data_IF_576647122113
#
_entry.id   IF_576647122113
#
_cell.length_a   1.000
_cell.length_b   1.000
_cell.length_c   1.000
_cell.angle_alpha   90.00
_cell.angle_beta   90.00
_cell.angle_gamma   90.00
#
_symmetry.space_group_name_H-M   'P 1'
#
loop_
_entity.id
_entity.type
_entity.pdbx_description
1 polymer ?
#
# COMPACT_ATOMS: atom_id res chain seq x y z
N UNK A 1 -24.05 -6.18 -32.85
CA UNK A 1 -23.40 -7.17 -33.06
C UNK A 1 -21.80 -6.97 -33.55
N UNK A 2 -21.38 -6.19 -34.17
CA UNK A 2 -19.98 -5.72 -34.42
C UNK A 2 -19.32 -4.84 -33.99
N UNK A 3 -19.96 -4.03 -33.43
CA UNK A 3 -19.12 -2.94 -32.02
C UNK A 3 -19.02 -3.61 -30.53
N UNK A 4 -19.97 -4.69 -30.54
CA UNK A 4 -19.34 -5.68 -29.32
C UNK A 4 -18.32 -6.49 -29.71
N UNK A 5 -18.43 -7.60 -30.66
CA UNK A 5 -17.01 -8.25 -30.54
C UNK A 5 -15.85 -7.41 -31.26
N UNK A 6 -16.46 -5.89 -31.60
CA UNK A 6 -14.46 -5.19 -31.69
C UNK A 6 -14.27 -5.07 -30.74
N UNK A 7 -15.45 -4.79 -29.42
CA UNK A 7 -14.57 -4.09 -28.55
C UNK A 7 -14.23 -5.50 -27.03
N UNK A 8 -15.02 -6.25 -27.61
CA UNK A 8 -14.37 -7.64 -26.85
C UNK A 8 -13.00 -8.16 -27.19
N UNK A 9 -13.35 -8.18 -28.80
CA UNK A 9 -12.19 -8.75 -29.13
C UNK A 9 -10.80 -8.16 -29.04
N UNK A 10 -11.04 -6.43 -28.81
CA UNK A 10 -9.98 -5.26 -29.10
C UNK A 10 -9.58 -5.83 -27.41
N UNK A 11 -10.19 -5.65 -26.59
CA UNK A 11 -9.86 -5.98 -24.59
C UNK A 11 -9.11 -7.22 -24.59
N UNK A 12 -9.97 -8.06 -24.86
CA UNK A 12 -9.49 -9.66 -24.87
C UNK A 12 -8.09 -9.60 -25.63
N UNK A 13 -7.78 -9.05 -26.57
CA UNK A 13 -6.40 -9.38 -27.39
C UNK A 13 -5.78 -8.75 -26.68
N UNK A 14 -5.72 -7.25 -26.16
CA UNK A 14 -4.77 -6.83 -25.18
C UNK A 14 -4.44 -7.53 -24.18
N UNK A 15 -5.29 -7.61 -23.14
CA UNK A 15 -5.63 -8.54 -21.70
C UNK A 15 -4.33 -10.12 -21.99
N UNK A 16 -4.64 -10.25 -23.19
CA UNK A 16 -4.42 -12.16 -23.54
C UNK A 16 -3.01 -12.09 -24.03
N UNK A 17 -2.35 -10.87 -24.66
CA UNK A 17 -1.23 -10.92 -25.61
C UNK A 17 -0.36 -10.09 -24.87
N UNK A 18 -0.93 -9.05 -24.52
CA UNK A 18 0.17 -7.81 -23.56
C UNK A 18 0.24 -8.18 -21.92
N UNK A 19 -0.88 -8.65 -21.43
CA UNK A 19 -0.94 -8.98 -20.23
C UNK A 19 -1.56 -10.70 -20.02
N UNK A 20 -0.55 -11.56 -20.60
CA UNK A 20 -0.51 -12.81 -20.66
C UNK A 20 -0.24 -13.06 -19.31
N UNK A 21 0.70 -13.04 -18.14
CA UNK A 21 1.44 -13.21 -17.63
C UNK A 21 0.19 -12.76 -16.13
N UNK A 22 -0.49 -11.36 -16.54
CA UNK A 22 -1.30 -11.14 -15.37
C UNK A 22 -2.61 -12.06 -15.56
N UNK A 23 -3.17 -12.44 -16.47
CA UNK A 23 -4.09 -13.44 -17.05
C UNK A 23 -3.97 -14.14 -16.75
N UNK A 24 -3.01 -15.43 -16.17
CA UNK A 24 -2.64 -16.89 -15.94
C UNK A 24 -2.12 -17.01 -14.55
N UNK A 25 -1.51 -15.64 -14.09
CA UNK A 25 -1.06 -15.88 -12.56
C UNK A 25 -1.83 -14.99 -11.74
N UNK A 26 -2.63 -14.06 -12.09
CA UNK A 26 -3.74 -13.19 -11.58
C UNK A 26 -4.79 -13.64 -11.27
N UNK A 27 -5.42 -13.38 -12.81
CA UNK A 27 -6.58 -13.63 -12.74
C UNK A 27 -7.55 -15.37 -13.04
N UNK A 28 -6.59 -15.86 -13.66
CA UNK A 28 -7.13 -17.45 -13.48
C UNK A 28 -6.60 -18.55 -12.12
N UNK A 29 -5.47 -17.57 -11.33
CA UNK A 29 -5.05 -17.81 -10.38
C UNK A 29 -6.23 -17.45 -9.34
N UNK A 30 -6.20 -18.25 -8.39
CA UNK A 30 -7.01 -17.83 -6.94
C UNK A 30 -6.47 -16.19 -6.67
N UNK A 31 -6.94 -14.96 -7.19
CA UNK A 31 -6.56 -13.83 -6.52
C UNK A 31 -6.95 -13.54 -5.37
N UNK A 32 -7.95 -14.28 -4.37
CA UNK A 32 -8.31 -14.03 -3.32
C UNK A 32 -7.32 -14.82 -2.46
N UNK A 33 -6.43 -15.55 -2.91
CA UNK A 33 -5.26 -16.37 -2.43
C UNK A 33 -4.25 -15.84 -1.97
N UNK A 34 -3.67 -15.15 -2.93
CA UNK A 34 -2.67 -14.70 -2.89
C UNK A 34 -2.88 -13.03 -1.91
N UNK A 35 -3.85 -12.69 -1.91
CA UNK A 35 -3.75 -11.42 -1.30
C UNK A 35 -4.33 -11.76 0.10
N UNK A 36 -4.74 -12.38 0.91
CA UNK A 36 -5.29 -12.81 1.93
C UNK A 36 -4.58 -12.56 3.15
N UNK A 37 -2.71 -12.36 3.04
CA UNK A 37 -2.29 -11.35 4.04
C UNK A 37 -2.68 -10.43 4.52
N UNK A 38 -3.09 -9.48 3.81
CA UNK A 38 -3.69 -8.05 3.40
C UNK A 38 -5.53 -8.29 4.13
N UNK A 39 -6.10 -8.97 4.15
CA UNK A 39 -7.54 -9.30 4.78
C UNK A 39 -7.04 -9.10 6.65
N UNK A 40 -7.28 -7.83 6.95
CA UNK A 40 -7.05 -7.40 8.28
C UNK A 40 -8.54 -7.81 8.78
N UNK A 41 -9.44 -7.05 8.62
CA UNK A 41 -11.09 -7.43 8.88
C UNK A 41 -12.01 -6.35 8.84
N UNK A 42 -13.02 -6.59 9.07
CA UNK A 42 -14.21 -5.99 8.31
C UNK A 42 -14.30 -4.71 9.33
N UNK A 43 -14.18 -5.06 10.34
CA UNK A 43 -13.87 -3.47 11.43
C UNK A 43 -13.16 -2.89 11.02
N UNK A 44 -11.91 -3.06 10.55
CA UNK A 44 -10.85 -2.48 10.06
C UNK A 44 -11.35 -1.58 8.15
N UNK A 45 -11.91 -2.27 7.79
CA UNK A 45 -12.65 -1.87 6.34
C UNK A 45 -13.28 -1.02 6.72
N UNK A 46 -14.52 -0.97 7.34
CA UNK A 46 -15.40 0.35 7.94
C UNK A 46 -14.69 0.99 8.88
N UNK A 47 -13.57 1.19 9.43
CA UNK A 47 -12.83 2.08 10.11
C UNK A 47 -11.70 3.06 8.58
N UNK A 48 -11.21 2.01 7.99
CA UNK A 48 -10.73 2.70 6.92
C UNK A 48 -11.63 3.32 5.80
N UNK A 49 -12.92 3.59 5.62
CA UNK A 49 -14.20 4.20 5.28
C UNK A 49 -14.29 5.28 5.97
N UNK A 50 -14.09 5.44 7.32
CA UNK A 50 -14.60 6.68 8.35
C UNK A 50 -13.20 7.87 8.03
N UNK A 51 -11.81 6.85 7.94
CA UNK A 51 -11.16 7.81 8.31
C UNK A 51 -10.87 8.30 6.63
N UNK A 52 -11.07 7.96 5.70
CA UNK A 52 -10.81 8.46 4.67
C UNK A 52 -12.36 9.38 3.79
N UNK A 53 -13.08 9.14 4.38
CA UNK A 53 -14.78 9.82 3.59
C UNK A 53 -15.16 10.48 5.09
N UNK A 54 -15.17 10.22 6.49
CA UNK A 54 -15.53 10.97 7.42
C UNK A 54 -17.07 10.06 7.39
N UNK A 55 -17.39 9.78 8.68
CA UNK A 55 -19.26 9.46 8.92
C UNK A 55 -20.09 10.67 8.56
N UNK A 56 -20.01 11.89 8.79
CA UNK A 56 -20.72 12.85 8.11
C UNK A 56 -20.78 12.57 6.73
N UNK A 57 -19.89 12.81 5.88
CA UNK A 57 -20.13 12.98 4.17
C UNK A 57 -20.79 11.75 3.63
N UNK A 58 -20.31 10.77 4.48
CA UNK A 58 -20.58 9.27 4.23
C UNK A 58 -22.60 9.25 4.48
N UNK A 59 -22.83 9.56 5.18
CA UNK A 59 -24.24 9.64 5.47
C UNK A 59 -25.39 10.77 4.42
N UNK A 60 -24.70 11.56 4.08
CA UNK A 60 -24.70 12.67 3.18
C UNK A 60 -24.89 12.22 1.68
N UNK A 61 -23.86 11.29 1.75
CA UNK A 61 -23.76 10.57 0.33
C UNK A 61 -25.19 9.71 0.15
N UNK A 62 -25.19 8.91 0.74
CA UNK A 62 -26.21 7.93 1.39
C UNK A 62 -27.70 8.86 1.22
N UNK A 63 -27.95 9.34 1.70
CA UNK A 63 -28.81 10.05 2.14
C UNK A 63 -28.70 10.76 0.69
N UNK A 64 -28.47 11.43 0.11
CA UNK A 64 -28.30 12.34 -1.39
C UNK A 64 -28.77 10.78 -2.21
N UNK A 65 -28.17 10.16 -2.42
CA UNK A 65 -28.58 8.36 -3.26
C UNK A 65 -30.01 8.06 -2.99
N UNK A 66 -30.39 8.12 -1.49
CA UNK A 66 -32.15 7.30 -1.16
C UNK A 66 -32.93 8.37 -1.96
N UNK A 67 -32.45 10.10 -1.34
CA UNK A 67 -33.19 11.10 -1.79
C UNK A 67 -33.72 11.23 -3.41
N UNK A 68 -32.40 11.13 -4.21
CA UNK A 68 -33.06 10.84 -5.47
C UNK A 68 -33.58 9.52 -6.34
N UNK A 69 -33.61 8.49 -5.53
CA UNK A 69 -34.89 7.58 -5.83
C UNK A 69 -35.81 7.80 -5.70
N UNK A 70 -36.41 8.97 -5.12
CA UNK A 70 -37.75 8.98 -4.72
C UNK A 70 -37.74 10.08 -6.74
N UNK A 71 -36.85 10.47 -6.85
CA UNK A 71 -37.10 10.87 -8.11
C UNK A 71 -37.55 10.31 -9.07
N UNK A 72 -38.36 10.13 -9.59
CA UNK A 72 -38.86 9.27 -11.36
C UNK A 72 -37.94 9.34 -12.57
N UNK A 73 -37.35 10.59 -12.50
CA UNK A 73 -36.37 11.09 -13.62
C UNK A 73 -35.02 10.33 -12.91
N UNK A 74 -34.39 10.68 -11.94
CA UNK A 74 -32.92 10.30 -11.34
C UNK A 74 -32.83 8.60 -10.67
N UNK A 75 -33.86 7.65 -10.84
CA UNK A 75 -34.32 6.93 -9.81
C UNK A 75 -32.93 6.03 -10.60
N UNK A 76 -32.86 5.87 -11.66
CA UNK A 76 -32.01 4.56 -11.83
C UNK A 76 -30.99 4.68 -11.98
N UNK A 77 -30.96 6.42 -12.21
CA UNK A 77 -29.09 6.78 -11.58
C UNK A 77 -28.49 6.71 -10.33
N UNK A 78 -29.31 6.67 -9.72
CA UNK A 78 -29.34 6.65 -8.28
C UNK A 78 -29.28 5.59 -7.55
N UNK A 79 -30.19 4.67 -8.05
CA UNK A 79 -30.06 2.69 -7.82
C UNK A 79 -28.48 2.40 -8.09
N UNK A 80 -27.84 2.51 -9.30
CA UNK A 80 -26.81 2.63 -10.16
C UNK A 80 -25.48 2.90 -9.29
N UNK A 81 -25.77 3.79 -8.51
CA UNK A 81 -24.53 4.91 -7.97
C UNK A 81 -24.93 4.33 -6.42
N UNK A 82 -25.72 3.88 -5.85
CA UNK A 82 -25.68 3.30 -4.82
C UNK A 82 -25.26 1.42 -4.84
N UNK A 83 -25.72 1.05 -5.66
CA UNK A 83 -25.30 -0.36 -6.16
C UNK A 83 -24.01 -0.30 -6.36
N UNK A 84 -23.20 0.28 -6.92
CA UNK A 84 -22.02 0.66 -7.19
C UNK A 84 -21.16 0.15 -5.74
N UNK A 85 -21.26 1.47 -5.17
CA UNK A 85 -20.46 1.59 -3.58
C UNK A 85 -20.56 0.69 -2.99
N UNK A 86 -21.87 -0.03 -2.84
CA UNK A 86 -22.15 -1.52 -2.37
C UNK A 86 -21.31 -3.14 -2.37
N UNK A 87 -21.44 -2.92 -4.02
CA UNK A 87 -20.74 -3.73 -5.05
C UNK A 87 -19.28 -3.79 -4.91
N UNK A 88 -18.48 -2.49 -5.11
CA UNK A 88 -17.37 -2.40 -4.74
C UNK A 88 -16.83 -2.84 -3.16
N UNK A 89 -17.54 -2.33 -2.12
CA UNK A 89 -17.22 -2.67 -0.64
C UNK A 89 -17.18 -4.46 -0.55
N UNK A 90 -18.14 -4.81 -1.15
CA UNK A 90 -18.78 -6.84 -1.01
C UNK A 90 -17.68 -6.83 -1.82
N UNK A 91 -16.72 -6.60 -2.97
CA UNK A 91 -15.78 -7.30 -3.87
C UNK A 91 -14.66 -7.04 -2.81
N UNK A 92 -13.87 -6.09 -2.36
CA UNK A 92 -12.92 -5.50 -2.08
C UNK A 92 -12.87 -6.75 -0.11
N UNK A 93 -13.96 -6.50 0.73
CA UNK A 93 -13.54 -7.27 1.63
C UNK A 93 -13.93 -8.59 1.65
N UNK A 94 -14.12 -9.12 0.31
CA UNK A 94 -14.08 -11.09 0.10
C UNK A 94 -12.74 -10.97 -0.14
N UNK A 95 -11.73 -10.71 -0.90
CA UNK A 95 -10.08 -10.19 -1.25
C UNK A 95 -9.23 -9.82 -0.21
N UNK A 96 -9.54 -8.92 0.53
CA UNK A 96 -8.49 -7.66 0.57
C UNK A 96 -8.94 -6.46 1.96
N UNK A 97 -8.67 -6.38 2.59
CA UNK A 97 -8.86 -4.84 3.23
C UNK A 97 -8.27 -3.95 2.63
N UNK A 98 -9.16 -2.40 2.16
CA UNK A 98 -9.02 -1.59 1.52
C UNK A 98 -7.72 -0.28 1.64
N UNK A 99 -7.06 -0.43 0.79
CA UNK A 99 -6.04 0.35 0.08
C UNK A 99 -6.07 1.28 0.15
N UNK A 100 -5.27 2.85 0.41
CA UNK A 100 -6.03 4.22 -0.19
C UNK A 100 -6.83 4.09 -1.60
N UNK A 101 -5.84 3.22 -2.90
CA UNK A 101 -6.25 3.50 -3.62
C UNK A 101 -7.56 2.68 -4.31
N UNK A 102 -8.09 2.15 -3.26
CA UNK A 102 -9.32 1.31 -3.73
C UNK A 102 -10.43 2.33 -2.98
N UNK A 103 -10.09 3.36 -2.35
CA UNK A 103 -11.25 3.99 -1.96
C UNK A 103 -11.47 5.22 -2.95
N UNK A 104 -10.73 4.92 -4.25
CA UNK A 104 -10.71 5.89 -5.28
C UNK A 104 -11.63 5.60 -6.11
N UNK A 105 -12.08 4.13 -6.10
CA UNK A 105 -13.65 4.15 -6.34
C UNK A 105 -14.51 4.13 -6.28
N UNK A 106 -14.80 4.44 -5.00
CA UNK A 106 -15.88 5.48 -4.42
C UNK A 106 -16.08 6.26 -4.85
N UNK A 107 -15.30 7.32 -5.13
CA UNK A 107 -15.21 9.00 -4.95
C UNK A 107 -16.41 9.14 -5.97
N UNK A 108 -16.05 8.76 -7.71
CA UNK A 108 -17.52 9.27 -8.87
C UNK A 108 -18.54 8.87 -8.36
N UNK A 109 -18.95 7.67 -7.73
CA UNK A 109 -20.59 7.40 -7.56
C UNK A 109 -21.02 8.64 -5.76
N UNK A 110 -19.98 8.84 -5.53
CA UNK A 110 -20.49 9.62 -4.30
C UNK A 110 -20.20 10.95 -4.84
N UNK A 111 -19.32 11.70 -6.01
CA UNK A 111 -19.84 12.95 -6.44
C UNK A 111 -20.49 12.94 -6.84
N UNK A 112 -20.72 12.08 -7.99
CA UNK A 112 -22.35 12.39 -8.86
C UNK A 112 -23.67 12.08 -7.89
N UNK A 113 -23.79 11.52 -6.71
CA UNK A 113 -24.52 11.75 -5.97
C UNK A 113 -25.30 13.11 -5.51
N UNK A 114 -24.30 13.96 -5.04
CA UNK A 114 -24.16 15.11 -4.62
C UNK A 114 -24.26 16.13 -5.82
N UNK A 115 -23.76 15.79 -7.06
CA UNK A 115 -24.30 16.43 -8.12
C UNK A 115 -25.74 16.97 -8.12
N UNK A 116 -25.83 15.42 -8.42
CA UNK A 116 -27.60 15.39 -8.69
C UNK A 116 -28.18 15.92 -7.75
N UNK A 117 -28.52 15.40 -6.79
CA UNK A 117 -29.14 15.99 -5.59
C UNK A 117 -29.00 17.44 -5.35
N UNK A 118 -27.58 18.06 -5.83
CA UNK A 118 -27.77 19.78 -5.66
C UNK A 118 -28.34 20.19 -6.76
N UNK A 119 -28.49 19.91 -8.11
CA UNK A 119 -29.26 20.57 -9.24
C UNK A 119 -30.53 20.10 -9.03
N UNK A 120 -31.16 19.39 -8.66
CA UNK A 120 -32.38 18.87 -7.83
C UNK A 120 -32.57 20.34 -6.99
N UNK A 121 -31.91 20.15 -5.96
CA UNK A 121 -32.52 21.19 -4.94
C UNK A 121 -31.98 22.68 -5.27
N UNK A 122 -31.56 23.08 -6.39
CA UNK A 122 -31.62 24.00 -7.05
C UNK A 122 -32.99 24.68 -8.02
N UNK A 123 -33.12 23.58 -8.43
CA UNK A 123 -34.17 23.84 -9.46
C UNK A 123 -35.62 23.73 -8.24
N UNK A 124 -35.70 23.57 -7.19
CA UNK A 124 -36.66 23.24 -6.42
C UNK A 124 -37.06 24.69 -5.36
N UNK A 125 -35.76 25.04 -4.86
CA UNK A 125 -35.33 26.42 -3.88
C UNK A 125 -35.27 27.12 -4.25
N UNK A 126 -35.73 28.23 -3.94
CA UNK A 126 -36.36 29.54 -4.12
C UNK A 126 -35.86 30.46 -3.05
N UNK A 127 -35.15 31.70 -3.33
CA UNK A 127 -34.98 32.89 -2.53
C UNK A 127 -34.22 32.58 -1.51
N UNK A 128 -34.43 32.73 -0.57
CA UNK A 128 -33.56 33.18 0.97
C UNK A 128 -33.23 30.99 1.10
N UNK A 129 -33.83 30.17 0.99
CA UNK A 129 -33.97 28.92 1.26
C UNK A 129 -32.63 28.43 -0.17
N UNK A 130 -33.13 28.92 -1.37
CA UNK A 130 -31.53 28.57 -2.14
C UNK A 130 -30.24 28.94 -1.68
N UNK A 131 -30.22 30.21 -1.15
CA UNK A 131 -28.82 30.44 -1.04
C UNK A 131 -28.33 30.14 0.52
N UNK A 132 -29.37 29.94 1.54
CA UNK A 132 -28.97 29.44 2.53
C UNK A 132 -28.07 27.65 2.16
N UNK A 133 -29.32 27.09 1.52
CA UNK A 133 -28.87 25.83 0.81
C UNK A 133 -27.35 25.39 0.40
N UNK A 134 -26.75 26.48 -1.05
CA UNK A 134 -25.73 26.56 -1.25
C UNK A 134 -24.79 26.71 -0.30
N UNK A 135 -25.10 28.11 0.60
CA UNK A 135 -23.52 28.21 1.28
C UNK A 135 -23.54 27.20 2.30
N UNK A 136 -24.20 26.12 2.73
CA UNK A 136 -24.19 24.95 3.80
C UNK A 136 -23.47 23.78 2.80
N UNK A 137 -23.77 23.97 1.65
CA UNK A 137 -23.40 22.70 0.34
C UNK A 137 -21.88 23.22 0.10
N UNK A 138 -21.38 24.62 0.28
CA UNK A 138 -19.77 24.89 0.30
C UNK A 138 -19.13 25.10 0.84
N UNK A 139 -19.86 25.34 2.26
CA UNK A 139 -19.05 25.61 4.14
C UNK A 139 -18.92 23.90 3.99
N UNK A 140 -19.42 22.73 3.87
CA UNK A 140 -19.76 20.94 3.94
C UNK A 140 -18.60 20.86 2.93
N UNK A 141 -18.23 21.31 1.82
CA UNK A 141 -17.55 20.84 0.80
C UNK A 141 -15.90 21.75 0.79
N UNK A 142 -16.11 22.97 2.00
CA UNK A 142 -14.80 23.34 2.18
C UNK A 142 -14.21 22.59 3.38
N UNK A 143 -15.48 22.23 4.35
CA UNK A 143 -14.33 21.68 5.47
C UNK A 143 -14.03 19.94 5.08
N UNK A 144 -14.87 19.54 4.09
CA UNK A 144 -14.22 17.78 3.54
C UNK A 144 -12.86 18.09 2.79
N UNK A 145 -12.89 19.16 2.03
CA UNK A 145 -11.72 19.64 1.22
C UNK A 145 -10.04 19.89 1.62
N UNK A 146 -10.43 21.02 3.11
CA UNK A 146 -9.33 21.14 3.80
C UNK A 146 -8.83 20.04 4.91
N UNK A 147 -9.74 19.56 5.37
CA UNK A 147 -9.61 18.36 5.86
C UNK A 147 -8.18 17.61 5.63
N UNK A 148 -7.82 17.28 4.96
CA UNK A 148 -6.73 16.17 4.77
C UNK A 148 -5.63 17.38 4.64
N UNK A 149 -5.58 18.65 4.31
CA UNK A 149 -4.26 19.71 4.37
C UNK A 149 -3.83 19.54 5.88
N UNK A 150 -4.96 19.12 7.12
CA UNK A 150 -4.21 19.57 8.30
C UNK A 150 -3.55 18.72 8.72
N UNK A 151 -2.40 19.05 9.07
CA UNK A 151 -1.01 17.77 9.49
C UNK A 151 -1.84 16.97 10.80
N UNK A 152 -1.66 15.76 10.44
CA UNK A 152 -2.20 14.69 11.83
C UNK A 152 -1.43 13.33 11.96
N UNK A 153 -1.13 13.09 12.80
CA UNK A 153 0.25 11.80 13.24
C UNK A 153 -0.83 11.16 12.94
N UNK A 154 -0.22 10.03 11.61
CA UNK A 154 -1.29 8.95 11.10
C UNK A 154 -0.31 7.65 11.54
N UNK A 155 -1.50 6.46 11.82
CA UNK A 155 -1.33 5.76 12.43
C UNK A 155 -0.21 4.75 11.56
N UNK A 156 0.80 3.91 12.15
CA UNK A 156 2.21 3.88 11.80
C UNK A 156 1.40 1.72 11.33
N UNK A 157 0.56 1.12 11.42
CA UNK A 157 -0.25 0.46 11.11
C UNK A 157 -1.78 0.49 10.82
N UNK A 158 -2.39 -0.55 10.11
CA UNK A 158 -3.93 -0.57 9.90
C UNK A 158 -4.74 -1.22 11.19
N UNK A 159 -3.86 -1.93 12.30
CA UNK A 159 -4.20 -2.52 13.28
C UNK A 159 -4.33 -1.32 14.22
N UNK A 160 -3.58 0.09 14.09
CA UNK A 160 -3.70 1.33 15.63
C UNK A 160 -4.85 1.88 15.16
N UNK A 161 -5.90 1.50 13.82
CA UNK A 161 -7.04 2.37 13.88
C UNK A 161 -8.28 1.73 14.46
N UNK A 162 -8.74 2.64 15.98
CA UNK A 162 -9.30 1.61 17.20
C UNK A 162 -10.74 2.68 16.68
N UNK A 163 -10.71 4.08 16.44
CA UNK A 163 -12.53 4.76 16.88
C UNK A 163 -12.64 5.56 15.43
N UNK A 164 -13.88 5.48 14.76
CA UNK A 164 -14.03 5.87 13.62
C UNK A 164 -14.32 7.74 13.50
N UNK A 165 -14.21 8.32 12.20
CA UNK A 165 -13.74 9.65 12.52
C UNK A 165 -14.80 10.21 12.03
N UNK A 166 -15.57 11.40 12.06
CA UNK A 166 -16.61 12.14 11.79
C UNK A 166 -16.32 12.87 10.46
N UNK A 167 -15.51 13.41 10.38
CA UNK A 167 -14.98 14.29 8.84
C UNK A 167 -13.42 12.80 8.42
N UNK A 168 -13.28 13.49 7.16
CA UNK A 168 -11.29 12.83 6.98
C UNK A 168 -10.77 12.89 7.69
N UNK A 169 -9.76 12.28 8.16
CA UNK A 169 -8.80 11.80 9.46
C UNK A 169 -7.71 11.88 8.27
N UNK A 170 -7.71 11.51 7.24
CA UNK A 170 -6.48 10.79 6.30
C UNK A 170 -5.74 12.25 6.14
N UNK A 171 -4.36 12.59 6.41
CA UNK A 171 -3.70 13.52 5.68
C UNK A 171 -2.61 13.46 4.45
N UNK A 172 -2.81 14.80 3.51
CA UNK A 172 -1.98 14.45 2.46
C UNK A 172 -0.78 15.08 3.41
N UNK A 173 -0.57 15.95 3.96
CA UNK A 173 1.30 15.95 4.62
C UNK A 173 1.85 15.09 4.67
N UNK A 174 2.94 14.93 4.41
CA UNK A 174 3.87 13.71 4.36
C UNK A 174 4.72 13.93 5.84
N UNK A 175 5.00 12.43 6.05
CA UNK A 175 4.80 12.09 7.64
C UNK A 175 6.64 12.73 7.45
N UNK A 176 6.46 13.46 8.78
CA UNK A 176 8.38 14.21 9.17
C UNK A 176 8.80 12.66 10.04
N UNK A 177 10.16 12.53 9.25
CA UNK A 177 10.50 11.61 10.10
C UNK A 177 11.94 12.17 10.09
N UNK A 178 12.60 12.12 11.63
CA UNK A 178 13.89 12.59 11.83
C UNK A 178 15.08 11.88 11.17
N UNK A 179 15.12 10.67 11.12
CA UNK A 179 15.93 10.01 10.45
C UNK A 179 16.71 9.84 8.73
N UNK A 180 15.69 11.17 8.62
CA UNK A 180 15.31 11.26 6.70
C UNK A 180 16.75 10.96 5.88
N UNK A 181 17.96 12.40 6.68
CA UNK A 181 19.04 12.24 6.20
C UNK A 181 19.66 10.64 6.13
N UNK A 182 19.27 10.18 7.38
CA UNK A 182 19.90 8.70 7.55
C UNK A 182 19.76 7.40 6.54
N UNK A 183 18.46 7.54 6.15
CA UNK A 183 18.20 7.02 5.36
C UNK A 183 19.03 6.79 3.39
N UNK A 184 19.14 8.47 3.40
CA UNK A 184 19.27 9.18 1.84
C UNK A 184 21.07 8.36 2.41
N UNK A 185 21.84 8.62 3.59
CA UNK A 185 23.23 8.10 4.03
C UNK A 185 23.22 6.78 3.82
N UNK A 186 22.66 5.75 4.33
CA UNK A 186 22.12 4.41 3.91
C UNK A 186 22.16 4.08 2.47
N UNK A 187 21.27 4.48 1.54
CA UNK A 187 21.14 4.41 -0.02
C UNK A 187 22.62 4.77 -0.73
N UNK A 188 23.43 6.25 -0.52
CA UNK A 188 24.23 6.40 -0.91
C UNK A 188 25.64 5.34 -0.48
N UNK A 189 25.72 4.96 0.90
CA UNK A 189 26.57 4.20 1.35
C UNK A 189 26.45 2.28 0.46
N UNK A 190 25.30 2.04 0.39
CA UNK A 190 24.91 0.80 -0.67
C UNK A 190 25.25 1.01 -2.25
N UNK A 191 24.86 2.67 -2.64
CA UNK A 191 25.43 2.97 -3.86
C UNK A 191 26.71 2.31 -3.80
N UNK A 192 27.47 2.78 -3.33
CA UNK A 192 29.32 3.05 -2.88
C UNK A 192 29.63 1.39 -2.82
N UNK A 193 28.97 -0.01 -1.95
CA UNK A 193 29.07 -1.17 -2.29
C UNK A 193 28.53 -1.75 -3.65
N UNK A 194 27.73 -1.52 -4.44
CA UNK A 194 27.15 -1.42 -5.82
C UNK A 194 28.01 -1.35 -7.15
N UNK A 195 28.73 0.16 -6.39
CA UNK A 195 29.98 0.64 -7.57
C UNK A 195 30.98 -0.58 -7.32
N UNK A 196 31.69 -1.31 -6.16
CA UNK A 196 32.60 -2.39 -6.43
C UNK A 196 31.48 -3.38 -7.29
N UNK A 197 30.87 -3.14 -7.59
CA UNK A 197 29.55 -4.32 -8.41
C UNK A 197 29.29 -5.53 -7.44
N UNK A 198 28.85 -5.22 -6.02
CA UNK A 198 28.34 -5.91 -5.22
C UNK A 198 26.69 -6.10 -5.15
N UNK A 199 26.14 -7.00 -5.08
CA UNK A 199 24.70 -7.58 -4.91
C UNK A 199 24.38 -7.11 -3.69
N UNK A 200 23.43 -6.60 -3.39
CA UNK A 200 22.92 -5.84 -1.89
C UNK A 200 21.65 -6.50 -1.99
N UNK A 201 20.90 -7.32 -1.14
CA UNK A 201 19.78 -7.64 -0.38
C UNK A 201 19.34 -6.76 0.47
N UNK A 202 18.02 -5.93 0.84
CA UNK A 202 17.71 -5.51 1.71
C UNK A 202 16.24 -6.11 2.35
N UNK A 203 16.92 -6.09 3.75
CA UNK A 203 15.20 -7.32 4.43
C UNK A 203 14.82 -5.89 5.21
N UNK A 204 14.17 -5.43 4.84
CA UNK A 204 13.05 -4.66 5.37
C UNK A 204 11.91 -4.48 4.49
N UNK A 205 10.56 -4.81 5.55
CA UNK A 205 9.42 -4.46 4.69
C UNK A 205 8.19 -3.60 5.83
N UNK A 206 8.26 -2.48 6.37
CA UNK A 206 7.78 -1.92 6.95
C UNK A 206 7.42 -0.79 6.26
N UNK A 207 6.77 0.21 7.37
CA UNK A 207 5.71 1.79 6.81
C UNK A 207 7.30 2.76 7.58
N UNK A 208 8.26 1.95 8.44
CA UNK A 208 9.63 2.58 8.49
C UNK A 208 10.54 2.49 7.52
N UNK A 209 11.17 1.45 6.94
CA UNK A 209 11.78 1.61 5.89
C UNK A 209 11.89 0.03 5.35
N UNK A 210 11.44 0.14 3.60
CA UNK A 210 10.99 -1.08 2.92
C UNK A 210 11.92 -0.05 1.67
N UNK A 211 12.41 -1.08 0.67
CA UNK A 211 13.20 -0.84 -0.77
C UNK A 211 12.37 0.26 -1.50
N UNK A 212 11.62 0.29 -1.94
CA UNK A 212 10.83 1.73 -2.44
C UNK A 212 10.98 2.87 -1.30
N UNK A 213 10.94 3.11 -0.45
CA UNK A 213 11.56 4.59 0.45
C UNK A 213 13.10 4.57 0.66
N UNK A 214 13.61 3.55 0.33
CA UNK A 214 15.25 3.81 0.26
C UNK A 214 15.36 4.60 -0.96
N UNK A 215 14.91 4.14 -2.25
CA UNK A 215 15.32 4.22 -3.26
C UNK A 215 14.45 5.36 -3.83
N UNK A 216 13.71 5.89 -3.09
CA UNK A 216 13.13 7.21 -3.56
C UNK A 216 13.36 7.94 -2.38
N UNK A 217 14.15 7.97 -1.78
CA UNK A 217 15.00 8.59 -0.21
C UNK A 217 15.19 10.16 -1.07
N UNK A 218 16.48 10.14 -2.17
CA UNK A 218 16.99 11.56 -2.33
C UNK A 218 15.62 12.29 -3.05
N UNK A 219 15.06 12.37 -3.91
CA UNK A 219 14.14 12.47 -4.63
C UNK A 219 12.87 12.88 -3.81
N UNK A 220 12.59 12.16 -2.61
CA UNK A 220 11.47 12.90 -1.95
C UNK A 220 11.71 13.40 -0.96
N UNK A 221 12.79 14.01 -1.18
CA UNK A 221 14.03 14.96 -0.37
C UNK A 221 14.63 16.49 -1.56
N UNK A 222 14.19 16.06 -2.39
CA UNK A 222 14.58 16.87 -3.65
C UNK A 222 16.75 16.85 -3.64
N UNK A 223 16.88 16.02 -2.72
CA UNK A 223 18.44 16.08 -2.92
C UNK A 223 18.40 15.59 -4.51
N UNK A 224 19.86 16.25 -4.91
CA UNK A 224 20.79 15.72 -5.90
C UNK A 224 20.71 14.34 -6.13
N UNK A 225 20.89 13.25 -6.98
CA UNK A 225 21.70 12.21 -6.84
C UNK A 225 23.06 12.42 -7.02
N UNK A 226 23.83 11.59 -5.63
CA UNK A 226 25.10 11.85 -5.72
C UNK A 226 25.79 10.35 -6.47
N UNK A 227 25.15 9.27 -6.65
CA UNK A 227 25.78 8.29 -7.02
C UNK A 227 25.89 7.91 -8.72
N UNK A 228 26.39 8.10 -9.73
CA UNK A 228 26.16 7.57 -11.08
C UNK A 228 25.76 5.96 -10.88
N UNK A 229 26.01 5.32 -9.97
CA UNK A 229 26.05 3.28 -10.09
C UNK A 229 24.71 3.25 -10.24
N UNK A 230 24.15 2.24 -11.72
CA UNK A 230 23.32 2.07 -11.54
C UNK A 230 22.31 1.25 -10.78
N UNK A 231 21.70 1.39 -9.77
CA UNK A 231 20.49 0.89 -9.25
C UNK A 231 20.24 -0.72 -9.21
N UNK A 232 20.52 -1.23 -9.77
CA UNK A 232 20.33 -3.01 -10.65
C UNK A 232 21.08 -3.53 -9.82
N UNK A 233 22.32 -2.89 -8.78
CA UNK A 233 23.07 -3.78 -7.95
C UNK A 233 22.01 -4.21 -6.55
N UNK A 234 21.00 -3.16 -6.20
CA UNK A 234 19.97 -3.86 -4.86
C UNK A 234 18.86 -4.76 -5.98
N UNK A 235 19.08 -6.03 -5.11
CA UNK A 235 18.51 -7.24 -5.64
C UNK A 235 16.78 -7.53 -4.99
N UNK A 236 16.47 -7.66 -5.91
CA UNK A 236 14.91 -7.93 -5.07
C UNK A 236 14.44 -8.84 -4.48
N UNK A 237 13.88 -8.42 -3.07
CA UNK A 237 13.92 -9.65 -2.15
C UNK A 237 12.49 -9.76 -1.92
N UNK A 238 11.73 -10.53 -1.88
CA UNK A 238 10.68 -11.14 -1.72
C UNK A 238 10.04 -10.31 -0.15
N UNK A 239 8.75 -9.74 -0.23
CA UNK A 239 8.65 -9.09 0.85
C UNK A 239 7.39 -9.90 1.63
N UNK A 240 6.45 -10.56 0.80
CA UNK A 240 5.01 -11.11 1.49
C UNK A 240 5.15 -12.90 0.94
N UNK A 241 4.60 -13.10 1.97
CA UNK A 241 4.81 -14.74 1.24
C UNK A 241 4.13 -15.07 0.61
N UNK A 242 2.76 -14.66 0.64
CA UNK A 242 1.62 -15.57 -0.31
C UNK A 242 1.59 -15.07 -1.40
N UNK A 243 2.17 -13.33 -1.31
CA UNK A 243 1.99 -12.57 -3.03
C UNK A 243 3.44 -12.74 -3.89
N UNK A 244 4.65 -13.27 -3.09
CA UNK A 244 5.44 -13.03 -3.78
C UNK A 244 6.41 -14.99 -3.93
N UNK A 245 5.98 -15.04 -2.91
CA UNK A 245 6.69 -16.76 -2.62
C UNK A 245 8.20 -16.57 -2.12
N UNK A 246 8.43 -17.66 -2.62
CA UNK A 246 9.91 -17.94 -2.08
C UNK A 246 10.78 -17.45 -3.25
N UNK A 247 12.05 -16.89 -2.81
CA UNK A 247 13.63 -16.69 -4.22
C UNK A 247 14.54 -16.98 -3.42
N UNK A 248 15.02 -17.85 -4.26
CA UNK A 248 16.73 -17.94 -4.25
C UNK A 248 17.71 -16.64 -4.24
N UNK A 249 17.15 -15.52 -4.61
CA UNK A 249 17.55 -13.94 -4.74
C UNK A 249 18.51 -13.56 -4.08
N UNK A 250 18.12 -13.91 -2.73
CA UNK A 250 18.52 -13.36 -1.77
C UNK A 250 20.22 -14.69 -1.55
N UNK A 251 20.53 -15.91 -1.97
CA UNK A 251 21.32 -16.27 -1.55
C UNK A 251 22.33 -16.07 -2.84
N UNK A 252 22.19 -15.04 -3.34
CA UNK A 252 22.69 -14.43 -4.59
C UNK A 252 23.42 -12.98 -4.04
N UNK A 253 23.25 -12.64 -2.91
CA UNK A 253 23.49 -11.37 -1.95
C UNK A 253 24.96 -11.66 -1.99
N UNK A 254 25.63 -10.56 -1.86
CA UNK A 254 27.34 -10.37 -1.49
C UNK A 254 27.15 -9.50 0.08
N UNK A 255 26.19 -8.54 0.48
CA UNK A 255 25.52 -7.88 0.82
C UNK A 255 24.14 -7.93 1.51
N UNK A 256 24.31 -8.14 2.64
CA UNK A 256 22.17 -8.35 2.92
C UNK A 256 22.07 -6.68 3.88
N UNK A 257 21.69 -5.76 4.29
CA UNK A 257 21.05 -4.81 4.69
C UNK A 257 19.88 -5.72 5.40
N UNK A 258 20.49 -5.22 6.69
CA UNK A 258 19.38 -6.12 7.87
C UNK A 258 18.65 -5.24 8.84
N UNK A 259 17.52 -5.04 9.37
CA UNK A 259 16.81 -4.51 9.86
C UNK A 259 16.73 -5.04 11.67
N UNK A 260 16.93 -4.18 12.87
CA UNK A 260 16.87 -4.99 13.87
C UNK A 260 16.06 -3.70 14.61
N UNK A 261 14.81 -4.21 15.44
CA UNK A 261 14.11 -5.09 15.34
C UNK A 261 13.85 -5.58 13.70
N UNK A 262 13.44 -7.38 13.04
CA UNK A 262 12.77 -7.22 11.92
C UNK A 262 11.82 -6.71 11.20
N UNK A 263 11.95 -5.99 10.14
CA UNK A 263 11.03 -4.78 9.84
C UNK A 263 9.68 -5.76 8.85
N UNK A 264 8.26 -5.50 9.33
CA UNK A 264 7.36 -5.52 8.44
C UNK A 264 6.17 -5.22 8.73
N UNK A 265 5.12 -5.05 7.67
CA UNK A 265 4.10 -4.73 7.80
C UNK A 265 2.37 -5.20 7.80
N UNK A 266 2.68 -6.79 7.73
CA UNK A 266 1.68 -7.44 7.50
C UNK A 266 2.02 -8.20 9.04
N UNK A 267 2.98 -8.18 9.81
CA UNK A 267 3.49 -9.39 10.62
C UNK A 267 4.03 -10.37 10.66
N UNK A 268 4.90 -10.89 11.56
CA UNK A 268 5.78 -11.87 10.77
C UNK A 268 5.26 -13.20 10.85
N UNK A 269 3.75 -13.34 10.73
CA UNK A 269 3.58 -14.85 10.13
C UNK A 269 3.24 -14.61 8.63
N UNK A 270 3.42 -13.39 8.05
CA UNK A 270 2.88 -13.06 6.71
C UNK A 270 4.15 -12.56 6.02
N UNK A 271 5.17 -12.63 6.79
CA UNK A 271 6.33 -11.97 6.28
C UNK A 271 7.81 -12.98 6.27
N UNK A 272 7.64 -14.55 6.58
CA UNK A 272 8.38 -15.20 7.18
C UNK A 272 9.72 -14.82 6.14
N UNK A 273 9.76 -14.98 4.73
CA UNK A 273 10.70 -14.57 3.73
C UNK A 273 11.82 -13.32 4.03
N UNK A 274 10.97 -12.69 5.00
CA UNK A 274 12.01 -11.22 5.43
C UNK A 274 12.57 -11.57 7.02
N UNK A 275 11.74 -12.17 7.53
CA UNK A 275 11.94 -12.36 8.98
C UNK A 275 12.59 -13.28 9.45
N UNK A 276 12.72 -14.72 8.45
CA UNK A 276 13.73 -15.96 8.53
C UNK A 276 14.85 -15.68 8.58
N UNK A 277 15.23 -14.96 7.13
CA UNK A 277 16.78 -14.57 7.21
C UNK A 277 17.25 -13.63 8.25
N UNK A 278 16.76 -12.07 8.36
CA UNK A 278 16.69 -11.54 8.99
C UNK A 278 17.51 -11.77 10.70
N UNK A 279 16.78 -12.99 11.25
CA UNK A 279 16.83 -13.72 12.33
C UNK A 279 18.24 -14.79 12.21
N UNK A 280 18.72 -15.41 11.31
CA UNK A 280 19.57 -16.00 11.27
C UNK A 280 20.98 -14.88 11.16
N UNK A 281 20.85 -13.73 10.31
CA UNK A 281 21.90 -12.75 10.29
C UNK A 281 21.93 -12.10 11.42
N UNK A 282 21.08 -11.87 12.41
CA UNK A 282 21.01 -11.49 13.75
C UNK A 282 21.56 -12.24 14.78
N UNK A 283 21.61 -13.63 15.15
CA UNK A 283 21.80 -14.23 15.50
C UNK A 283 23.87 -15.09 15.47
N UNK A 284 23.33 -15.10 13.91
CA UNK A 284 24.14 -15.30 13.55
C UNK A 284 24.32 -17.16 13.14
N UNK A 285 23.35 -17.10 13.13
CA UNK A 285 23.28 -18.87 12.95
C UNK A 285 22.56 -19.13 11.52
N UNK A 286 22.28 -20.19 11.09
CA UNK A 286 21.70 -20.50 9.72
C UNK A 286 22.68 -20.01 8.46
N UNK A 287 21.76 -19.28 7.41
CA UNK A 287 22.46 -18.64 6.60
C UNK A 287 23.50 -17.84 7.14
N UNK A 288 23.07 -16.79 8.47
CA UNK A 288 24.05 -16.07 9.36
C UNK A 288 25.62 -16.44 9.36
N UNK A 289 25.78 -17.66 9.64
CA UNK A 289 27.49 -17.86 9.61
C UNK A 289 28.37 -17.80 8.50
N UNK A 290 27.82 -18.06 7.11
CA UNK A 290 28.48 -17.06 6.52
C UNK A 290 28.61 -16.05 5.98
N UNK A 291 28.08 -14.82 6.99
CA UNK A 291 28.39 -13.51 6.79
C UNK A 291 28.94 -12.85 8.12
N UNK A 292 29.31 -11.85 7.98
CA UNK A 292 30.32 -10.94 8.74
C UNK A 292 29.32 -9.79 8.91
N UNK A 293 29.16 -9.49 9.89
CA UNK A 293 28.42 -7.58 10.19
C UNK A 293 29.44 -6.99 10.25
N UNK A 294 29.16 -5.75 9.73
CA UNK A 294 30.67 -4.28 9.03
C UNK A 294 30.06 -3.92 10.27
N UNK A 295 31.02 -2.79 10.63
CA UNK A 295 30.93 -1.79 11.59
C UNK A 295 30.05 -0.65 11.37
N UNK A 296 29.69 -0.44 10.11
CA UNK A 296 28.58 0.44 9.70
C UNK A 296 27.27 0.22 9.70
N UNK A 297 26.38 0.62 10.75
CA UNK A 297 25.20 0.61 11.05
C UNK A 297 24.56 2.07 10.99
N UNK A 298 23.12 1.61 10.91
CA UNK A 298 22.55 3.34 10.97
C UNK A 298 21.17 3.41 11.71
N UNK A 299 20.94 4.08 12.12
CA UNK A 299 19.62 3.95 13.44
C UNK A 299 18.44 5.24 12.83
N UNK A 300 17.54 4.16 12.79
CA UNK A 300 16.06 4.90 12.25
C UNK A 300 15.03 4.91 13.13
N UNK A 301 14.32 5.93 12.42
CA UNK A 301 12.73 6.21 13.89
C UNK A 301 12.63 5.15 14.04
N UNK A 302 11.74 4.69 15.37
CA UNK A 302 11.20 3.98 15.82
C UNK A 302 11.92 3.23 16.05
N UNK A 303 13.30 3.32 16.94
CA UNK A 303 13.93 2.44 17.55
C UNK A 303 14.71 1.14 16.58
N UNK A 304 14.86 1.39 15.88
CA UNK A 304 15.10 0.76 14.17
C UNK A 304 16.47 0.81 14.05
N UNK A 305 17.60 -0.43 13.56
CA UNK A 305 18.74 0.41 13.26
C UNK A 305 19.23 -1.30 12.51
N UNK A 306 19.32 -0.49 11.27
CA UNK A 306 19.94 -0.97 9.88
C UNK A 306 21.41 -1.57 10.20
N UNK A 307 22.24 -2.59 10.01
CA UNK A 307 22.99 -3.68 9.99
C UNK A 307 23.54 -3.68 8.72
N UNK A 308 24.76 -3.97 8.35
CA UNK A 308 25.29 -4.01 6.82
C UNK A 308 26.20 -5.62 7.27
N UNK A 309 25.68 -6.87 6.50
CA UNK A 309 26.13 -7.94 6.54
C UNK A 309 27.27 -8.57 5.21
N UNK A 310 28.46 -8.55 5.30
CA UNK A 310 29.51 -9.13 3.69
C UNK A 310 29.19 -10.69 4.47
N UNK A 311 28.62 -11.17 2.88
CA UNK A 311 29.12 -12.70 2.90
C UNK A 311 30.36 -13.02 2.83
N UNK A 312 30.89 -14.34 3.71
CA UNK A 312 32.41 -14.47 3.86
C UNK A 312 32.83 -15.26 3.05
N UNK A 313 31.38 -16.34 2.89
CA UNK A 313 31.43 -17.61 2.16
C UNK A 313 30.64 -17.71 1.55
N UNK A 314 30.66 -18.91 0.21
CA UNK A 314 29.32 -19.24 -0.12
C UNK A 314 28.38 -19.93 0.77
N UNK A 315 26.59 -20.27 0.61
CA UNK A 315 26.35 -20.83 1.44
C UNK A 315 26.26 -22.36 1.52
N UNK A 316 26.07 -22.93 2.39
CA UNK A 316 26.15 -24.60 2.05
C UNK A 316 24.98 -24.79 1.44
N UNK A 317 24.75 -26.06 0.52
CA UNK A 317 22.96 -26.56 0.45
C UNK A 317 22.32 -26.68 1.72
N UNK A 318 22.90 -27.24 2.52
CA UNK A 318 22.03 -27.74 4.32
C UNK A 318 21.58 -26.17 4.62
N UNK A 319 22.67 -24.76 4.30
CA UNK A 319 22.03 -24.06 5.19
C UNK A 319 20.58 -23.21 4.00
N UNK A 320 20.82 -23.46 2.85
CA UNK A 320 19.95 -23.20 1.68
C UNK A 320 18.67 -23.89 1.86
N UNK A 321 18.96 -25.08 1.74
CA UNK A 321 17.52 -26.19 2.31
C UNK A 321 17.01 -25.49 3.66
N UNK A 322 17.59 -25.93 4.60
CA UNK A 322 17.07 -25.71 6.01
C UNK A 322 16.24 -23.99 6.13
N UNK A 323 16.82 -23.18 5.48
CA UNK A 323 15.75 -22.13 5.65
C UNK A 323 14.94 -22.16 4.59
N UNK A 324 14.55 -22.80 3.54
CA UNK A 324 13.72 -22.99 2.81
C UNK A 324 12.51 -24.14 3.36
N UNK A 325 13.21 -24.74 4.09
CA UNK A 325 12.05 -25.96 4.56
C UNK A 325 11.55 -25.16 5.81
N UNK A 326 12.37 -24.20 6.49
CA UNK A 326 11.53 -23.24 7.95
C UNK A 326 10.45 -22.00 7.47
N UNK A 327 10.54 -21.68 5.99
CA UNK A 327 9.59 -20.98 5.20
C UNK A 327 8.60 -21.76 4.74
N UNK A 328 8.59 -22.86 4.37
CA UNK A 328 7.89 -23.99 3.84
C UNK A 328 7.09 -24.32 5.34
N UNK A 329 7.56 -24.66 6.23
CA UNK A 329 6.62 -24.85 7.52
C UNK A 329 6.22 -23.68 8.09
N UNK A 330 6.35 -22.06 7.74
CA UNK A 330 5.51 -21.34 8.48
C UNK A 330 3.97 -21.04 7.44
N UNK A 331 3.96 -22.12 7.04
CA UNK A 331 2.64 -21.81 5.88
C UNK A 331 2.26 -23.46 5.84
#
# INVERSE_FOLDING_TARGET
MYPLISTVGGFAFTLLFFFQRLVSTKLLADYSSLYVAYKIGLDKDILLLFRYFGIIPLILFFAAGICLLFSKSQRCDAAFLMIWSVLCFCLFVRVQTHGQQHLLMYAPAFMCMIILVSGRLEANLHGSKQYTTALTAAGMSLIVSLSPFIPRIQPASLQELKKPTMLPSFSWSPPKRSDAITVVGLLRYLDSLGAKGLHVGLLASSFTLNQDMLLNSEASLSLPRVSDTPRSYLVYLPDVDQRDGWSDALFKCDILAVADPPQTHLGEENQAVVVLPAKDLLSGEGIGKAFRRLDKSFSLDGGVTMYIFEKTRELTDAECENLRERFQAAH
#
